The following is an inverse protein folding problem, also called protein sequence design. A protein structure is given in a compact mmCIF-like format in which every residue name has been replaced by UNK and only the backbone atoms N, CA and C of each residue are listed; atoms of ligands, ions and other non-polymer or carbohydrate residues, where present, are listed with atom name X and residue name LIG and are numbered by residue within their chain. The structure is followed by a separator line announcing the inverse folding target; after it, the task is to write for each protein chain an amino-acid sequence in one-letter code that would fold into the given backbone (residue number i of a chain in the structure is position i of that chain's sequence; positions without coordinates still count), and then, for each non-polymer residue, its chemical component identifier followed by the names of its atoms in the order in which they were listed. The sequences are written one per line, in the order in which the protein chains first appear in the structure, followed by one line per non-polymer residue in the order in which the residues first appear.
data_IF_441616356216
#
_entry.id   IF_441616356216
#
_cell.length_a   1.000
_cell.length_b   1.000
_cell.length_c   1.000
_cell.angle_alpha   90.00
_cell.angle_beta   90.00
_cell.angle_gamma   90.00
#
_symmetry.space_group_name_H-M   'P 1'
#
loop_
_entity.id
_entity.type
_entity.pdbx_description
1 polymer ?
#
# COMPACT_ATOMS: atom_id res chain seq x y z
N UNK A 1 -22.39 -1.84 15.17
CA UNK A 1 -21.47 -1.40 15.26
C UNK A 1 -20.60 -2.24 14.59
N UNK A 2 -20.34 -3.23 13.96
CA UNK A 2 -20.23 -4.35 13.64
C UNK A 2 -20.33 -4.06 12.27
N UNK A 3 -20.98 -4.20 12.06
CA UNK A 3 -21.18 -3.86 10.21
C UNK A 3 -20.30 -2.86 9.75
N UNK A 4 -20.68 -1.84 10.36
CA UNK A 4 -19.84 -0.43 9.67
C UNK A 4 -18.03 -0.48 10.25
N UNK A 5 -17.45 -1.23 11.09
CA UNK A 5 -16.43 -1.50 11.14
C UNK A 5 -16.20 -2.61 9.82
N UNK A 6 -16.61 -3.71 10.03
CA UNK A 6 -16.20 -4.98 8.76
C UNK A 6 -16.18 -4.21 7.66
N UNK A 7 -17.33 -3.50 7.19
CA UNK A 7 -17.41 -3.23 5.41
C UNK A 7 -16.10 -1.80 5.75
N UNK A 8 -15.88 -0.64 6.93
CA UNK A 8 -14.85 0.34 6.67
C UNK A 8 -13.64 -0.62 6.62
N UNK A 9 -12.81 -1.56 7.42
CA UNK A 9 -11.76 -2.47 7.36
C UNK A 9 -11.73 -2.96 6.04
N UNK A 10 -12.64 -3.16 5.72
CA UNK A 10 -12.57 -4.58 3.91
C UNK A 10 -12.32 -3.08 2.93
N UNK A 11 -13.00 -1.63 2.76
CA UNK A 11 -12.87 -0.68 2.08
C UNK A 11 -11.35 -0.03 1.94
N UNK A 12 -11.15 0.00 3.55
CA UNK A 12 -9.51 0.45 3.47
C UNK A 12 -8.46 -0.77 3.20
N UNK A 13 -8.64 -1.93 3.47
CA UNK A 13 -7.95 -2.64 2.53
C UNK A 13 -7.80 -2.60 0.89
N UNK A 14 -8.71 -2.53 0.52
CA UNK A 14 -8.83 -2.10 -0.95
C UNK A 14 -8.25 -1.15 -1.44
N UNK A 15 -8.62 0.07 -0.45
CA UNK A 15 -7.58 0.77 -1.27
C UNK A 15 -6.07 0.90 -1.11
N UNK A 16 -5.41 0.22 0.46
CA UNK A 16 -4.57 0.00 0.22
C UNK A 16 -3.82 -0.90 -1.01
N UNK A 17 -4.28 -2.00 -1.30
CA UNK A 17 -4.04 -3.11 -2.37
C UNK A 17 -4.02 -1.82 -3.49
N UNK A 18 -4.96 -1.27 -4.14
CA UNK A 18 -5.07 -0.52 -5.02
C UNK A 18 -3.76 0.53 -4.93
N UNK A 19 -3.94 1.17 -4.20
CA UNK A 19 -2.72 2.09 -3.89
C UNK A 19 -1.17 1.79 -4.26
N UNK A 20 -0.92 0.12 -3.60
CA UNK A 20 0.19 -0.19 -3.62
C UNK A 20 0.39 -0.74 -5.36
N UNK A 21 -0.57 -1.49 -6.07
CA UNK A 21 -0.59 -1.38 -7.08
C UNK A 21 -0.30 -0.75 -7.90
N UNK A 22 -0.75 0.52 -7.59
CA UNK A 22 -0.56 1.95 -8.54
C UNK A 22 0.75 1.97 -8.93
N UNK A 23 1.38 2.22 -7.30
CA UNK A 23 2.77 2.75 -7.44
C UNK A 23 3.93 1.92 -7.81
N UNK A 24 3.09 0.75 -7.43
CA UNK A 24 3.83 -0.96 -8.12
C UNK A 24 4.37 -0.89 -9.44
N UNK A 25 3.26 -0.64 -10.25
CA UNK A 25 3.13 0.03 -11.99
C UNK A 25 3.91 1.27 -11.83
N UNK A 26 3.77 1.95 -11.18
CA UNK A 26 4.67 3.27 -11.76
C UNK A 26 6.27 3.03 -11.07
N UNK A 27 6.50 2.08 -10.33
CA UNK A 27 8.04 2.01 -9.77
C UNK A 27 8.59 1.23 -10.52
N UNK A 28 7.66 0.12 -11.46
CA UNK A 28 8.39 -1.20 -12.31
C UNK A 28 9.04 -0.33 -13.80
N UNK A 29 8.36 0.61 -13.84
CA UNK A 29 8.79 1.43 -15.44
C UNK A 29 9.46 2.42 -14.53
N UNK A 30 9.84 2.88 -13.53
CA UNK A 30 11.04 4.03 -13.49
C UNK A 30 12.52 3.03 -13.05
N UNK A 31 11.96 1.89 -12.45
CA UNK A 31 12.96 1.13 -12.52
C UNK A 31 13.74 0.18 -13.54
N UNK A 32 12.92 0.24 -14.52
CA UNK A 32 13.17 -0.29 -15.82
C UNK A 32 13.91 0.69 -16.66
N UNK A 33 13.19 1.70 -16.67
CA UNK A 33 13.63 3.74 -17.45
C UNK A 33 15.09 3.35 -16.68
N UNK A 34 15.29 3.72 -15.54
CA UNK A 34 16.78 3.52 -15.01
C UNK A 34 18.04 2.96 -14.32
N UNK A 35 17.35 1.87 -14.91
CA UNK A 35 18.32 0.82 -14.85
C UNK A 35 19.29 0.52 -14.92
N UNK A 36 20.00 1.40 -16.16
CA UNK A 36 21.66 2.11 -16.40
C UNK A 36 22.17 3.55 -15.77
N UNK A 37 21.08 3.60 -14.97
CA UNK A 37 21.67 5.10 -14.44
C UNK A 37 21.62 5.57 -12.72
N UNK A 38 22.40 4.61 -11.82
CA UNK A 38 22.56 3.97 -10.81
C UNK A 38 21.97 5.53 -9.30
N UNK A 39 22.34 6.22 -9.60
CA UNK A 39 21.81 7.29 -8.56
C UNK A 39 20.29 7.40 -9.02
N UNK A 40 20.12 8.04 -10.23
CA UNK A 40 18.48 7.61 -10.17
C UNK A 40 17.43 6.55 -9.91
N UNK A 41 18.12 5.24 -10.06
CA UNK A 41 17.38 3.77 -9.47
C UNK A 41 17.42 3.88 -8.09
N UNK A 42 18.02 4.27 -7.20
CA UNK A 42 18.46 4.17 -5.84
C UNK A 42 17.49 5.38 -5.10
N UNK A 43 17.56 6.47 -5.81
CA UNK A 43 16.72 7.34 -5.74
C UNK A 43 14.85 7.00 -5.90
N UNK A 44 14.69 6.38 -6.97
CA UNK A 44 13.53 5.44 -7.44
C UNK A 44 12.97 4.42 -6.15
N UNK A 45 13.97 3.93 -5.90
CA UNK A 45 13.94 2.56 -5.25
C UNK A 45 13.30 2.96 -3.41
N UNK A 46 14.35 4.19 -2.68
CA UNK A 46 14.04 4.77 -1.60
C UNK A 46 12.24 5.57 -1.96
N UNK A 47 11.87 5.94 -2.95
CA UNK A 47 10.81 6.69 -3.11
C UNK A 47 9.62 5.18 -3.18
N UNK A 48 9.60 4.40 -4.44
CA UNK A 48 8.61 3.18 -3.95
C UNK A 48 9.11 2.67 -2.28
N UNK A 49 9.85 2.39 -1.39
CA UNK A 49 9.90 1.56 -0.21
C UNK A 49 8.84 2.74 0.52
N UNK A 50 8.96 3.96 0.67
CA UNK A 50 7.77 4.88 1.41
C UNK A 50 6.93 4.98 1.04
N UNK A 51 6.29 4.47 -0.63
CA UNK A 51 5.01 4.32 -0.69
C UNK A 51 4.70 3.04 -0.26
N UNK A 52 5.45 1.75 -0.30
CA UNK A 52 4.83 0.60 -0.39
C UNK A 52 4.84 0.69 1.40
N UNK A 53 5.74 1.35 2.04
CA UNK A 53 5.36 1.05 3.80
C UNK A 53 4.30 1.79 4.03
N UNK A 54 3.71 3.15 3.91
CA UNK A 54 2.05 3.46 3.70
C UNK A 54 1.18 2.65 2.98
N UNK A 55 1.34 2.27 2.02
CA UNK A 55 0.12 1.14 1.43
C UNK A 55 0.22 -0.15 2.44
N UNK A 56 0.99 -0.60 2.65
CA UNK A 56 1.12 -1.72 3.84
C UNK A 56 -0.02 -1.36 4.97
N UNK A 57 1.09 -0.11 5.36
CA UNK A 57 0.30 0.65 7.07
C UNK A 57 -1.49 0.77 6.68
N UNK A 58 -1.87 1.04 5.72
CA UNK A 58 -3.34 0.85 5.43
C UNK A 58 -3.92 -0.35 5.34
N UNK A 59 -2.97 -1.40 4.61
CA UNK A 59 -3.85 -2.48 4.88
C UNK A 59 -3.89 -3.32 6.21
N UNK A 60 -2.89 -2.97 7.18
CA UNK A 60 -2.45 -3.88 8.18
C UNK A 60 -3.68 -2.96 9.66
N UNK A 61 -3.70 -1.49 9.01
CA UNK A 61 -4.90 -1.01 9.88
C UNK A 61 -6.77 -1.45 9.30
N UNK A 62 -6.49 -1.58 8.17
CA UNK A 62 -7.88 -2.18 7.67
C UNK A 62 -8.49 -3.62 7.83
N UNK A 63 -6.98 -4.34 8.35
CA UNK A 63 -7.39 -5.58 8.96
C UNK A 63 -7.38 -5.74 10.24
N UNK A 64 -7.06 -4.71 11.06
CA UNK A 64 -7.03 -4.42 12.46
C UNK A 64 -8.84 -4.21 12.94
N UNK A 65 -8.77 -3.50 11.93
CA UNK A 65 -10.50 -3.23 12.03
C UNK A 65 -11.73 -4.31 11.76
N UNK A 66 -11.43 -5.07 10.70
CA UNK A 66 -12.08 -5.97 10.62
C UNK A 66 -11.64 -7.13 11.25
N UNK A 67 -10.58 -7.20 12.68
CA UNK A 67 -10.56 -7.90 13.63
C UNK A 67 -11.44 -7.09 15.21
N UNK A 68 -11.30 -6.31 15.23
CA UNK A 68 -12.13 -5.45 15.79
C UNK A 68 -13.37 -5.90 15.96
N UNK A 69 -14.12 -5.55 14.66
CA UNK A 69 -15.19 -5.83 14.65
C UNK A 69 -15.75 -7.27 14.80
N UNK A 70 -15.06 -8.23 14.67
CA UNK A 70 -15.48 -9.46 15.52
C UNK A 70 -15.65 -9.66 16.95
N UNK A 71 -15.20 -8.32 17.86
CA UNK A 71 -15.04 -8.52 19.21
C UNK A 71 -16.20 -6.89 19.66
N UNK A 72 -16.74 -6.58 18.75
CA UNK A 72 -17.80 -5.10 19.15
C UNK A 72 -19.13 -5.53 18.22
#
# INVERSE_FOLDING_TARGET
MQNYLLYGGIVINVVGVLYLMAYAIKNTYAFHKTRNRPVEADAAKSDWAKKRAIGFGLMIFGALLVLISYFV
#
